data_IF_760280104064
#
_entry.id   IF_760280104064
#
_cell.length_a   1.000
_cell.length_b   1.000
_cell.length_c   1.000
_cell.angle_alpha   90.00
_cell.angle_beta   90.00
_cell.angle_gamma   90.00
#
_symmetry.space_group_name_H-M   'P 1'
#
loop_
_entity.id
_entity.type
_entity.pdbx_description
1 polymer ?
#
# COMPACT_ATOMS: atom_id res chain seq x y z
N UNK A 1 -24.73 74.09 33.10
CA UNK A 1 -26.47 73.57 33.09
C UNK A 1 -26.47 73.51 31.87
N UNK A 2 -26.26 71.43 31.83
CA UNK A 2 -26.60 70.63 30.09
C UNK A 2 -28.04 70.87 29.98
N UNK A 3 -28.47 71.47 28.93
CA UNK A 3 -29.78 70.33 27.94
C UNK A 3 -29.79 69.84 27.75
N UNK A 4 -29.40 68.61 28.30
CA UNK A 4 -29.49 67.22 27.56
C UNK A 4 -31.34 66.94 26.70
N UNK A 5 -30.75 66.79 25.66
CA UNK A 5 -31.65 66.87 24.40
C UNK A 5 -32.35 64.99 24.69
N UNK A 6 -33.47 65.31 25.27
CA UNK A 6 -34.50 63.86 25.33
C UNK A 6 -35.10 63.55 23.63
N UNK A 7 -34.58 62.62 23.02
CA UNK A 7 -35.46 62.50 22.01
C UNK A 7 -36.65 61.36 22.75
N UNK A 8 -37.92 62.23 22.31
CA UNK A 8 -39.27 61.51 22.77
C UNK A 8 -39.90 61.03 21.66
N UNK A 9 -39.18 59.81 21.35
CA UNK A 9 -40.32 59.09 20.27
C UNK A 9 -41.92 59.01 20.33
N UNK A 10 -42.67 59.54 19.64
CA UNK A 10 -44.17 59.72 20.14
C UNK A 10 -44.69 57.92 20.01
N UNK A 11 -45.45 57.40 20.99
CA UNK A 11 -46.07 56.03 20.80
C UNK A 11 -46.79 55.65 19.37
N UNK A 12 -46.22 55.17 18.50
CA UNK A 12 -47.00 54.37 17.61
C UNK A 12 -46.39 55.64 15.97
N UNK A 13 -45.47 56.12 15.93
CA UNK A 13 -45.57 57.46 15.07
C UNK A 13 -44.26 56.56 14.18
N UNK A 14 -44.05 55.80 13.35
CA UNK A 14 -42.82 55.92 12.63
C UNK A 14 -42.67 57.20 11.48
N UNK A 15 -41.92 57.35 11.71
CA UNK A 15 -41.51 58.32 10.26
C UNK A 15 -41.56 57.43 8.85
N UNK A 16 -42.48 57.58 8.03
CA UNK A 16 -42.13 56.97 6.61
C UNK A 16 -41.95 58.07 5.76
N UNK A 17 -40.72 57.56 4.82
CA UNK A 17 -40.40 58.45 3.93
C UNK A 17 -41.13 58.36 2.64
N UNK A 18 -41.41 59.32 1.94
CA UNK A 18 -42.48 59.35 0.56
C UNK A 18 -42.47 58.06 -0.36
N UNK A 19 -41.29 57.19 -0.47
CA UNK A 19 -41.73 55.81 -0.64
C UNK A 19 -42.07 54.66 -0.04
N UNK A 20 -42.49 55.22 1.16
CA UNK A 20 -43.43 54.04 1.74
C UNK A 20 -42.25 53.20 2.82
N UNK A 21 -41.24 53.37 3.07
CA UNK A 21 -39.90 52.52 3.53
C UNK A 21 -39.55 53.30 4.51
N UNK A 22 -39.43 52.14 5.93
CA UNK A 22 -39.24 52.80 7.39
C UNK A 22 -36.98 52.71 6.94
N UNK A 23 -36.64 53.89 7.23
CA UNK A 23 -34.88 53.78 7.32
C UNK A 23 -34.21 54.27 8.02
N UNK A 24 -33.24 53.78 8.90
CA UNK A 24 -32.53 54.53 10.03
C UNK A 24 -31.25 54.95 9.78
N UNK A 25 -30.88 56.23 10.09
CA UNK A 25 -29.50 57.02 9.66
C UNK A 25 -28.91 57.51 10.69
N UNK A 26 -27.95 57.37 10.54
CA UNK A 26 -27.09 58.06 11.98
C UNK A 26 -26.29 58.86 11.68
N UNK A 27 -25.32 60.22 12.06
CA UNK A 27 -24.61 61.26 12.08
C UNK A 27 -24.02 60.77 13.07
N UNK A 28 -22.38 60.79 12.77
CA UNK A 28 -21.03 60.69 13.29
C UNK A 28 -20.94 61.17 15.20
N UNK A 29 -20.52 59.73 15.72
CA UNK A 29 -20.27 59.87 17.21
C UNK A 29 -20.76 58.60 18.44
N UNK A 30 -21.39 57.89 17.77
CA UNK A 30 -22.55 56.95 18.63
C UNK A 30 -21.91 55.54 19.39
N UNK A 31 -23.11 55.16 19.99
CA UNK A 31 -22.91 54.08 20.61
C UNK A 31 -24.38 53.65 20.68
N UNK A 32 -24.77 52.33 20.79
CA UNK A 32 -25.85 50.99 20.47
C UNK A 32 -25.67 50.13 21.80
N UNK A 33 -27.23 50.33 22.16
CA UNK A 33 -27.72 48.71 23.09
C UNK A 33 -28.96 48.45 22.52
N UNK A 34 -29.16 47.31 22.38
CA UNK A 34 -30.40 46.35 22.12
C UNK A 34 -29.92 45.11 23.55
N UNK A 35 -31.46 45.24 24.18
CA UNK A 35 -31.65 44.02 24.53
C UNK A 35 -32.69 44.26 26.19
N UNK A 36 -33.63 43.07 26.25
CA UNK A 36 -33.95 42.70 27.35
C UNK A 36 -33.51 41.46 27.80
N UNK A 37 -34.28 40.52 29.20
CA UNK A 37 -33.15 39.21 29.40
C UNK A 37 -33.58 38.19 28.18
N UNK A 38 -32.49 37.72 27.81
CA UNK A 38 -32.29 36.26 26.93
C UNK A 38 -31.77 36.49 25.28
N UNK A 39 -31.40 37.47 25.05
CA UNK A 39 -30.74 37.97 23.81
C UNK A 39 -31.24 38.72 22.55
N UNK A 40 -31.62 38.54 21.57
CA UNK A 40 -31.82 39.91 20.33
C UNK A 40 -32.57 38.26 19.53
N UNK A 41 -33.79 39.07 18.91
CA UNK A 41 -34.43 38.24 17.98
C UNK A 41 -34.94 39.37 17.22
N UNK A 42 -34.72 39.17 15.48
CA UNK A 42 -35.42 39.51 14.57
C UNK A 42 -36.81 38.88 13.63
N UNK A 43 -37.82 39.66 14.25
CA UNK A 43 -39.04 38.95 13.75
C UNK A 43 -39.93 39.18 12.25
N UNK A 44 -40.42 38.48 11.74
CA UNK A 44 -41.12 38.76 10.42
C UNK A 44 -42.47 39.34 11.26
N UNK A 45 -43.34 40.14 10.13
CA UNK A 45 -44.39 40.61 10.29
C UNK A 45 -45.75 39.80 11.14
N UNK A 46 -45.20 38.54 11.06
CA UNK A 46 -46.27 37.70 11.84
C UNK A 46 -45.65 37.48 13.07
N UNK A 47 -44.87 38.38 13.37
CA UNK A 47 -43.79 38.17 14.57
C UNK A 47 -43.49 36.45 14.97
N UNK A 48 -42.91 36.04 14.05
CA UNK A 48 -41.98 34.56 13.81
C UNK A 48 -40.41 35.38 14.19
N UNK A 49 -40.03 35.04 15.19
CA UNK A 49 -38.76 34.98 14.37
C UNK A 49 -37.72 34.48 13.25
N UNK A 50 -36.91 35.33 13.12
CA UNK A 50 -36.50 34.97 11.81
C UNK A 50 -34.72 34.79 12.29
N UNK A 51 -33.76 35.58 13.12
CA UNK A 51 -32.87 35.28 13.91
C UNK A 51 -33.11 35.67 15.13
N UNK A 52 -31.93 34.85 15.98
CA UNK A 52 -31.73 35.41 17.42
C UNK A 52 -30.41 34.93 17.77
N UNK A 53 -29.67 35.62 18.76
CA UNK A 53 -28.85 35.47 19.31
C UNK A 53 -28.91 35.46 20.48
N UNK A 54 -28.46 34.88 21.46
CA UNK A 54 -28.48 34.71 23.07
C UNK A 54 -27.68 35.05 23.53
N UNK A 55 -27.15 35.13 24.58
CA UNK A 55 -26.39 36.19 25.83
C UNK A 55 -24.91 35.25 25.37
N UNK A 56 -24.98 34.10 25.29
CA UNK A 56 -24.68 32.96 25.38
C UNK A 56 -23.50 32.75 23.72
N UNK A 57 -23.76 34.52 22.83
CA UNK A 57 -23.30 34.01 21.15
C UNK A 57 -23.82 33.04 20.36
N UNK A 58 -24.51 32.40 20.65
CA UNK A 58 -25.55 31.32 19.95
C UNK A 58 -26.39 31.67 18.93
N UNK A 59 -25.94 32.09 17.89
CA UNK A 59 -26.82 32.06 16.86
C UNK A 59 -27.88 31.09 16.52
N UNK A 60 -29.18 31.77 16.45
CA UNK A 60 -30.62 30.59 15.90
C UNK A 60 -30.98 31.46 15.34
N UNK A 61 -31.53 30.63 13.94
CA UNK A 61 -32.43 31.21 12.73
C UNK A 61 -33.85 30.23 13.40
N UNK A 62 -35.15 30.72 13.07
CA UNK A 62 -36.14 29.99 13.78
C UNK A 62 -36.81 29.20 12.63
N UNK A 63 -36.49 27.93 13.11
CA UNK A 63 -37.77 26.87 12.54
C UNK A 63 -38.01 26.45 11.05
N UNK A 64 -37.80 25.37 10.61
CA UNK A 64 -38.27 24.65 9.23
C UNK A 64 -38.56 25.13 8.13
N UNK A 65 -37.13 26.13 7.88
CA UNK A 65 -37.32 25.69 6.20
C UNK A 65 -35.37 26.23 6.12
N UNK A 66 -35.00 25.44 6.55
CA UNK A 66 -33.37 25.79 5.84
C UNK A 66 -34.16 26.36 4.03
N UNK A 67 -33.56 26.71 3.22
CA UNK A 67 -33.71 27.03 2.04
C UNK A 67 -33.36 25.19 1.64
N UNK A 68 -34.35 24.88 1.24
CA UNK A 68 -34.55 23.88 0.38
C UNK A 68 -34.16 24.32 -0.82
N UNK A 69 -32.71 23.76 -1.64
CA UNK A 69 -32.22 23.81 -3.04
C UNK A 69 -33.58 23.22 -3.38
N UNK A 70 -33.58 23.05 -5.01
CA UNK A 70 -34.37 22.29 -6.12
C UNK A 70 -34.86 20.88 -5.49
N UNK A 71 -33.81 20.20 -5.23
CA UNK A 71 -33.86 19.04 -4.30
C UNK A 71 -34.00 18.51 -3.22
N UNK A 72 -34.69 19.20 -1.80
CA UNK A 72 -35.29 19.14 -1.04
C UNK A 72 -33.86 18.94 0.54
N UNK A 73 -32.36 19.77 0.02
CA UNK A 73 -31.61 19.96 0.84
C UNK A 73 -31.42 21.03 2.26
N UNK A 74 -31.31 20.92 3.18
CA UNK A 74 -31.11 21.57 4.52
C UNK A 74 -30.05 22.28 3.94
N UNK A 75 -29.80 24.08 3.62
CA UNK A 75 -28.55 24.54 3.24
C UNK A 75 -27.93 25.97 4.38
N UNK A 76 -26.73 26.13 4.63
CA UNK A 76 -26.37 26.92 5.12
C UNK A 76 -25.44 27.73 4.73
N UNK A 77 -25.18 29.02 3.95
CA UNK A 77 -24.04 29.30 3.35
C UNK A 77 -23.64 30.41 3.47
N UNK A 78 -22.00 30.45 3.92
CA UNK A 78 -21.22 31.32 4.08
C UNK A 78 -20.55 31.68 2.96
N UNK A 79 -20.59 32.94 2.34
CA UNK A 79 -19.87 33.85 1.45
C UNK A 79 -19.66 33.02 0.06
N UNK A 80 -20.16 33.60 -1.41
CA UNK A 80 -19.84 33.36 -2.62
C UNK A 80 -19.52 31.56 -3.16
N UNK A 81 -18.34 31.62 -2.29
CA UNK A 81 -17.45 30.36 -2.16
C UNK A 81 -17.67 29.04 -1.65
N UNK A 82 -18.26 29.13 -0.62
CA UNK A 82 -18.61 28.15 0.41
C UNK A 82 -20.51 27.88 0.99
N UNK A 83 -20.94 26.32 0.45
CA UNK A 83 -22.28 25.83 1.14
C UNK A 83 -21.51 25.36 2.04
N UNK A 84 -21.83 25.06 3.64
CA UNK A 84 -21.92 24.35 4.97
C UNK A 84 -22.45 23.18 5.22
N UNK A 85 -23.21 22.46 4.56
CA UNK A 85 -24.32 21.80 4.65
C UNK A 85 -24.49 21.00 6.14
N UNK A 86 -25.75 21.52 7.63
CA UNK A 86 -25.83 20.64 8.88
C UNK A 86 -27.17 19.43 8.60
N UNK A 87 -26.57 18.41 7.95
CA UNK A 87 -27.38 17.10 8.79
C UNK A 87 -28.93 17.26 8.04
N UNK A 88 -29.04 15.68 7.68
CA UNK A 88 -30.20 15.09 7.50
C UNK A 88 -30.34 13.56 8.26
N UNK A 89 -31.79 13.03 8.76
CA UNK A 89 -31.75 11.43 9.25
C UNK A 89 -30.48 10.49 8.59
N UNK A 90 -29.78 10.85 7.58
CA UNK A 90 -29.15 9.94 6.68
C UNK A 90 -27.74 10.08 6.90
N UNK A 91 -26.71 10.96 7.23
CA UNK A 91 -25.81 11.21 7.47
C UNK A 91 -25.46 12.50 7.71
N UNK A 92 -24.25 12.89 7.45
CA UNK A 92 -23.17 14.72 7.19
C UNK A 92 -22.23 14.76 6.11
N UNK A 93 -22.43 15.37 5.26
CA UNK A 93 -21.93 15.74 3.82
C UNK A 93 -21.81 17.06 3.93
N UNK A 94 -20.19 17.16 3.63
CA UNK A 94 -19.76 18.36 3.04
C UNK A 94 -19.82 18.48 1.66
N UNK A 95 -20.45 19.84 0.94
CA UNK A 95 -20.38 19.14 -0.98
C UNK A 95 -19.46 20.68 -1.53
N UNK A 96 -18.79 20.72 -2.39
CA UNK A 96 -18.83 22.05 -3.33
C UNK A 96 -19.48 22.79 -3.99
N UNK A 97 -19.67 23.99 -4.37
CA UNK A 97 -20.22 25.24 -4.98
C UNK A 97 -20.72 24.22 -5.95
N UNK A 98 -21.14 23.50 -6.53
CA UNK A 98 -21.98 22.51 -7.76
C UNK A 98 -22.29 21.59 -7.10
N UNK A 99 -22.87 21.35 -5.60
CA UNK A 99 -23.38 20.59 -5.01
C UNK A 99 -22.69 19.14 -5.19
N UNK A 100 -21.58 18.72 -5.66
CA UNK A 100 -20.73 17.69 -5.35
C UNK A 100 -20.89 17.36 -3.68
N UNK A 101 -20.65 15.80 -3.74
CA UNK A 101 -20.89 15.71 -2.24
C UNK A 101 -18.54 15.42 -2.60
N UNK A 102 -17.88 16.05 -1.44
CA UNK A 102 -16.28 15.75 -1.02
C UNK A 102 -16.28 15.15 -0.05
N UNK A 103 -17.76 15.11 1.06
CA UNK A 103 -16.82 14.63 2.04
C UNK A 103 -18.55 13.96 2.92
N UNK A 104 -18.57 12.45 3.33
CA UNK A 104 -19.87 12.16 3.81
C UNK A 104 -19.67 11.10 4.87
N UNK A 105 -20.14 11.11 6.37
CA UNK A 105 -20.22 10.33 6.84
C UNK A 105 -21.42 9.88 7.46
N UNK A 106 -21.53 8.72 6.84
CA UNK A 106 -23.27 7.77 7.05
C UNK A 106 -23.22 7.41 7.94
N UNK A 107 -24.52 6.57 8.65
CA UNK A 107 -24.77 5.86 9.90
C UNK A 107 -24.05 4.76 10.15
N UNK A 108 -23.09 4.81 9.57
CA UNK A 108 -21.79 3.57 9.46
C UNK A 108 -20.49 4.04 9.63
N UNK A 109 -20.52 5.08 9.89
CA UNK A 109 -18.89 5.49 10.42
C UNK A 109 -17.82 5.10 8.92
N UNK A 110 -18.13 4.79 7.85
CA UNK A 110 -17.35 5.01 6.89
C UNK A 110 -17.05 6.40 5.74
N UNK A 111 -15.95 6.79 5.93
CA UNK A 111 -15.40 8.04 5.33
C UNK A 111 -16.03 7.63 3.51
N UNK A 112 -16.33 8.20 2.43
CA UNK A 112 -17.26 7.98 1.62
C UNK A 112 -16.67 9.58 1.08
N UNK A 113 -15.29 9.36 0.16
CA UNK A 113 -15.16 10.38 -0.55
C UNK A 113 -15.65 10.28 -2.30
N UNK A 114 -16.47 10.59 -2.82
CA UNK A 114 -17.36 10.19 -3.69
C UNK A 114 -16.99 10.95 -5.08
N UNK A 115 -16.21 11.96 -4.92
CA UNK A 115 -15.90 12.07 -6.46
C UNK A 115 -14.87 11.16 -7.11
N UNK A 116 -14.37 10.44 -8.02
CA UNK A 116 -13.67 10.08 -8.93
C UNK A 116 -12.02 10.89 -8.95
N UNK A 117 -11.71 12.10 -8.05
CA UNK A 117 -10.45 12.19 -8.11
C UNK A 117 -10.34 12.71 -6.91
N UNK A 118 -9.10 11.93 -6.82
CA UNK A 118 -8.12 11.94 -5.29
C UNK A 118 -7.12 13.15 -5.68
N UNK A 119 -7.41 13.98 -4.51
CA UNK A 119 -7.16 15.28 -4.73
C UNK A 119 -5.18 14.77 -5.18
N UNK A 120 -5.19 15.36 -6.28
CA UNK A 120 -3.37 14.95 -7.08
C UNK A 120 -2.51 15.63 -6.21
N UNK A 121 -1.77 15.66 -5.33
CA UNK A 121 -0.59 16.21 -5.13
C UNK A 121 0.41 16.83 -6.08
N UNK A 122 0.84 17.94 -5.89
CA UNK A 122 1.53 18.89 -6.93
C UNK A 122 2.89 18.25 -7.45
N UNK A 123 3.17 16.95 -7.11
CA UNK A 123 3.72 15.84 -7.75
C UNK A 123 3.31 14.99 -8.65
N UNK A 124 1.97 14.85 -8.55
CA UNK A 124 1.02 13.71 -9.60
C UNK A 124 0.46 13.03 -8.79
N UNK A 125 1.24 12.73 -7.40
CA UNK A 125 0.29 11.42 -6.74
C UNK A 125 -0.97 11.79 -5.94
N UNK A 126 -1.82 10.86 -5.83
CA UNK A 126 -2.99 10.57 -5.36
C UNK A 126 -2.67 10.53 -3.57
N UNK A 127 -3.13 11.10 -2.28
CA UNK A 127 -2.55 10.83 -1.21
C UNK A 127 -3.83 10.60 0.05
N UNK A 128 -4.01 9.96 1.09
CA UNK A 128 -4.19 9.92 1.73
C UNK A 128 -3.73 10.54 3.01
N UNK A 129 -3.83 11.84 3.61
CA UNK A 129 -2.69 11.88 4.73
C UNK A 129 -3.64 12.24 6.19
N UNK A 130 -2.54 11.43 6.90
CA UNK A 130 -3.49 11.51 8.61
C UNK A 130 -2.04 11.13 8.76
N UNK A 131 -1.41 12.92 9.85
CA UNK A 131 -0.17 12.95 10.47
C UNK A 131 -0.19 14.24 11.50
N UNK A 132 0.11 13.88 12.85
CA UNK A 132 0.97 13.99 13.34
C UNK A 132 1.95 13.70 14.44
N UNK A 133 2.94 13.25 13.95
CA UNK A 133 4.54 12.95 15.27
C UNK A 133 4.89 11.19 14.86
N UNK A 134 4.49 11.18 13.62
CA UNK A 134 5.32 9.77 13.82
C UNK A 134 4.58 8.30 13.92
N UNK A 135 3.07 8.54 13.53
CA UNK A 135 2.22 7.37 13.72
C UNK A 135 2.20 7.03 12.22
N UNK A 136 2.23 5.57 12.30
CA UNK A 136 1.34 5.12 11.06
C UNK A 136 -0.03 5.07 10.16
N UNK A 137 -0.27 5.11 9.09
CA UNK A 137 -1.87 4.92 8.72
C UNK A 137 -1.87 3.29 8.40
N UNK A 138 -2.75 3.05 9.32
CA UNK A 138 -2.94 1.54 9.21
C UNK A 138 -4.10 0.90 8.12
N UNK A 139 -4.41 0.30 7.11
CA UNK A 139 -5.28 -0.01 6.06
C UNK A 139 -5.21 -1.84 6.85
N UNK A 140 -6.65 -2.25 7.76
CA UNK A 140 -6.38 -3.52 8.05
C UNK A 140 -8.03 -3.35 7.98
N UNK A 141 -8.40 -5.03 7.44
CA UNK A 141 -9.97 -5.85 8.17
C UNK A 141 -9.02 -6.71 8.85
N UNK A 142 -10.18 -7.27 9.73
CA UNK A 142 -9.83 -8.48 10.71
C UNK A 142 -8.93 -9.66 9.87
N UNK A 143 -8.96 -9.61 8.24
CA UNK A 143 -8.49 -10.49 7.06
C UNK A 143 -7.91 -10.28 6.50
N UNK A 144 -6.54 -8.91 6.84
CA UNK A 144 -5.86 -7.87 6.71
C UNK A 144 -5.89 -6.91 5.42
N UNK A 145 -5.04 -6.83 4.53
CA UNK A 145 -5.08 -5.91 3.66
C UNK A 145 -5.05 -6.51 2.27
N UNK A 146 -6.63 -5.82 1.19
CA UNK A 146 -6.74 -6.45 -0.21
C UNK A 146 -6.83 -5.32 -0.80
N UNK A 147 -6.14 -5.44 -2.20
CA UNK A 147 -6.89 -4.42 -3.66
C UNK A 147 -7.76 -5.45 -4.20
N UNK A 148 -8.87 -4.63 -5.22
CA UNK A 148 -9.81 -5.76 -5.68
C UNK A 148 -9.77 -4.83 -7.10
N UNK A 149 -9.86 -5.13 -8.13
CA UNK A 149 -10.13 -5.08 -9.50
C UNK A 149 -11.51 -4.41 -9.85
N UNK A 150 -12.10 -3.84 -10.86
CA UNK A 150 -13.48 -3.63 -10.84
C UNK A 150 -14.52 -4.26 -11.32
N UNK A 151 -14.59 -5.43 -10.68
CA UNK A 151 -15.31 -6.63 -10.74
C UNK A 151 -15.28 -7.22 -9.65
N UNK A 152 -14.82 -6.32 -8.47
CA UNK A 152 -14.43 -7.54 -7.42
C UNK A 152 -13.60 -8.25 -6.86
N UNK A 153 -12.63 -8.68 -7.74
CA UNK A 153 -11.79 -9.54 -7.60
C UNK A 153 -10.68 -9.05 -7.08
N UNK A 154 -10.03 -10.26 -6.13
CA UNK A 154 -9.11 -9.10 -5.53
C UNK A 154 -7.50 -9.75 -6.61
N UNK A 155 -6.85 -8.95 -6.09
CA UNK A 155 -5.42 -8.72 -7.47
C UNK A 155 -3.86 -8.97 -6.41
N UNK A 156 -4.06 -8.44 -5.36
CA UNK A 156 -3.26 -8.20 -4.41
C UNK A 156 -3.61 -7.95 -2.97
N UNK A 157 -3.30 -8.92 -2.17
CA UNK A 157 -3.71 -9.36 -0.54
C UNK A 157 -2.37 -9.91 0.24
N UNK A 158 -2.03 -8.82 1.30
CA UNK A 158 -1.41 -9.30 2.42
C UNK A 158 -2.23 -9.62 3.36
N UNK A 159 -2.29 -11.04 4.21
CA UNK A 159 -2.55 -11.42 5.58
C UNK A 159 -1.94 -10.87 6.58
N UNK A 160 -2.76 -10.96 7.71
CA UNK A 160 -2.07 -11.16 8.99
C UNK A 160 -0.66 -11.36 9.46
N UNK A 161 -0.82 -12.69 8.68
CA UNK A 161 0.94 -13.77 9.03
C UNK A 161 1.49 -13.07 8.28
N UNK A 162 1.39 -11.59 7.43
CA UNK A 162 2.96 -11.43 6.45
C UNK A 162 2.70 -11.95 5.18
N UNK A 163 1.75 -12.94 5.20
CA UNK A 163 2.08 -13.60 3.58
C UNK A 163 1.53 -12.75 2.58
N UNK A 164 1.67 -12.83 2.05
CA UNK A 164 1.25 -11.80 0.59
C UNK A 164 1.15 -12.54 -1.14
N UNK A 165 -0.50 -12.31 -1.71
CA UNK A 165 -0.70 -13.44 -2.82
C UNK A 165 -0.94 -12.09 -3.76
N UNK A 166 -0.48 -12.17 -5.05
CA UNK A 166 -0.46 -11.79 -6.20
C UNK A 166 -0.94 -12.55 -7.00
N UNK A 167 -1.82 -11.49 -7.75
CA UNK A 167 -2.80 -12.39 -8.93
C UNK A 167 -1.97 -12.58 -10.04
N UNK A 168 -1.26 -11.21 -10.63
CA UNK A 168 0.14 -11.12 -11.42
C UNK A 168 1.15 -11.97 -11.27
N UNK A 169 2.48 -11.62 -11.94
CA UNK A 169 3.76 -11.15 -12.07
C UNK A 169 4.18 -10.35 -11.11
N UNK A 170 5.42 -10.81 -10.20
CA UNK A 170 6.50 -9.49 -9.60
C UNK A 170 7.10 -9.71 -10.61
N UNK A 171 7.31 -8.18 -11.05
CA UNK A 171 8.59 -7.98 -11.63
C UNK A 171 9.79 -6.91 -11.45
N UNK A 172 10.80 -7.08 -11.37
CA UNK A 172 11.83 -6.17 -10.47
C UNK A 172 13.28 -5.83 -12.17
N UNK A 173 13.09 -4.62 -11.48
CA UNK A 173 14.26 -3.95 -12.31
C UNK A 173 15.50 -4.60 -12.48
N UNK A 174 15.55 -4.68 -13.85
CA UNK A 174 16.91 -5.73 -14.20
C UNK A 174 18.13 -5.30 -15.25
N UNK A 175 17.63 -4.22 -16.05
CA UNK A 175 18.33 -3.37 -17.25
C UNK A 175 19.75 -3.41 -16.74
N UNK A 176 19.99 -3.77 -17.90
CA UNK A 176 21.57 -3.38 -17.75
C UNK A 176 22.29 -1.60 -17.80
N UNK A 177 21.52 -0.48 -18.22
CA UNK A 177 22.12 0.51 -17.95
C UNK A 177 21.64 0.79 -16.43
N UNK A 178 21.03 0.23 -15.40
CA UNK A 178 20.77 0.35 -14.07
C UNK A 178 21.78 -0.51 -13.16
N UNK A 179 22.84 -0.87 -14.07
CA UNK A 179 23.61 -1.89 -13.44
C UNK A 179 25.03 -1.45 -13.69
N UNK A 180 26.15 -1.53 -12.80
CA UNK A 180 27.65 -0.84 -12.87
C UNK A 180 28.38 -2.34 -12.42
N UNK A 181 29.54 -2.57 -12.53
CA UNK A 181 30.38 -3.28 -12.27
C UNK A 181 30.15 -5.27 -12.00
N UNK A 182 29.25 -4.75 -13.25
CA UNK A 182 28.69 -6.48 -13.86
C UNK A 182 29.97 -7.88 -13.70
N UNK A 183 30.27 -8.68 -12.80
CA UNK A 183 30.88 -9.65 -13.15
C UNK A 183 29.90 -11.22 -13.31
N UNK A 184 30.75 -12.26 -13.84
CA UNK A 184 30.02 -13.33 -13.59
C UNK A 184 29.78 -13.57 -12.17
N UNK A 185 28.81 -14.71 -11.90
CA UNK A 185 29.09 -15.63 -10.83
C UNK A 185 30.00 -16.62 -10.97
N UNK A 186 30.82 -16.91 -9.86
CA UNK A 186 31.88 -18.11 -9.81
C UNK A 186 31.87 -18.75 -8.41
N UNK A 187 32.07 -20.55 -8.38
CA UNK A 187 31.84 -21.24 -7.53
C UNK A 187 30.17 -21.56 -7.15
N UNK A 188 29.41 -21.38 -8.15
CA UNK A 188 28.20 -21.06 -7.72
C UNK A 188 27.76 -22.61 -7.36
N UNK A 189 27.90 -23.93 -7.87
CA UNK A 189 27.82 -25.20 -7.51
C UNK A 189 28.66 -25.51 -6.41
N UNK A 190 29.58 -25.11 -6.48
CA UNK A 190 30.43 -25.60 -4.42
C UNK A 190 29.78 -24.54 -3.69
N UNK A 191 29.01 -23.94 -3.85
CA UNK A 191 28.61 -23.10 -3.03
C UNK A 191 27.31 -23.58 -2.42
N UNK A 192 26.81 -23.48 -3.61
CA UNK A 192 24.89 -24.33 -3.34
C UNK A 192 25.08 -25.29 -2.49
N UNK A 193 25.65 -26.49 -2.98
CA UNK A 193 26.24 -27.64 -2.36
C UNK A 193 26.68 -27.70 -1.04
N UNK A 194 26.63 -26.36 -0.36
CA UNK A 194 27.52 -26.24 1.06
C UNK A 194 25.93 -25.78 1.69
N UNK A 195 24.88 -25.01 1.22
CA UNK A 195 23.55 -24.96 1.56
C UNK A 195 22.32 -26.06 1.38
N UNK A 196 21.49 -26.06 2.69
CA UNK A 196 20.58 -27.03 2.93
C UNK A 196 19.26 -26.80 2.80
N UNK A 197 18.52 -27.54 2.08
CA UNK A 197 17.14 -27.25 2.00
C UNK A 197 16.52 -28.13 3.42
N UNK A 198 15.76 -27.15 4.53
CA UNK A 198 15.11 -27.78 5.45
C UNK A 198 13.59 -27.84 5.23
N UNK A 199 12.63 -28.64 6.11
CA UNK A 199 11.39 -28.40 6.88
C UNK A 199 11.36 -27.77 8.14
N UNK A 200 10.44 -26.71 8.05
CA UNK A 200 10.22 -26.23 9.65
C UNK A 200 9.12 -26.05 10.44
N UNK A 201 8.55 -25.84 11.17
CA UNK A 201 7.04 -25.27 11.38
C UNK A 201 7.72 -23.79 12.41
N UNK A 202 6.68 -22.88 12.18
CA UNK A 202 7.02 -21.68 13.16
C UNK A 202 6.70 -21.67 14.44
N UNK A 203 8.00 -21.04 15.10
CA UNK A 203 7.58 -21.16 16.40
C UNK A 203 6.37 -20.20 17.23
N UNK A 204 5.32 -20.75 17.13
CA UNK A 204 3.75 -20.05 17.24
C UNK A 204 3.84 -19.16 18.92
N UNK A 205 4.47 -20.41 19.79
CA UNK A 205 4.29 -20.22 21.50
C UNK A 205 5.42 -19.26 21.71
N UNK A 206 6.41 -19.18 21.14
CA UNK A 206 7.73 -17.97 21.13
C UNK A 206 7.60 -16.53 20.77
N UNK A 207 6.65 -16.87 19.64
CA UNK A 207 6.27 -15.66 18.88
C UNK A 207 4.48 -15.55 18.61
N UNK A 208 3.37 -15.23 19.79
CA UNK A 208 2.13 -15.64 19.13
C UNK A 208 1.88 -14.09 18.33
N UNK A 209 2.32 -13.32 18.72
CA UNK A 209 2.22 -11.90 18.26
C UNK A 209 2.20 -11.66 16.28
N UNK A 210 3.48 -12.65 16.02
CA UNK A 210 3.45 -12.69 14.43
C UNK A 210 2.71 -13.21 13.82
N UNK A 211 1.08 -14.00 14.48
CA UNK A 211 0.62 -15.22 13.42
C UNK A 211 0.72 -15.68 12.41
N UNK A 212 1.65 -16.50 12.83
CA UNK A 212 2.62 -17.29 12.16
C UNK A 212 1.86 -18.48 11.87
N UNK A 213 1.52 -19.09 10.33
CA UNK A 213 1.11 -20.58 10.25
C UNK A 213 1.37 -21.57 10.91
N UNK A 214 0.91 -22.38 11.27
CA UNK A 214 1.17 -24.20 11.69
C UNK A 214 1.35 -24.89 10.91
N UNK A 215 1.77 -24.60 9.81
CA UNK A 215 1.29 -25.23 8.45
C UNK A 215 3.12 -25.83 8.69
N UNK A 216 3.84 -27.04 8.23
CA UNK A 216 5.01 -27.21 7.58
C UNK A 216 5.33 -26.59 6.55
N UNK A 217 6.26 -25.82 6.40
CA UNK A 217 7.22 -24.87 5.53
C UNK A 217 8.25 -25.72 5.09
N UNK A 218 8.82 -25.25 3.79
CA UNK A 218 9.91 -25.59 3.12
C UNK A 218 11.05 -24.35 2.73
N UNK A 219 12.36 -24.40 3.04
CA UNK A 219 12.90 -22.89 2.65
C UNK A 219 14.61 -23.41 3.53
N UNK A 220 15.36 -22.29 3.86
CA UNK A 220 16.31 -22.22 4.33
C UNK A 220 16.58 -21.84 5.26
N UNK A 221 17.47 -21.71 6.15
CA UNK A 221 18.18 -21.03 7.09
C UNK A 221 18.38 -19.58 7.24
N UNK A 222 18.36 -18.52 7.10
CA UNK A 222 19.11 -17.13 6.52
C UNK A 222 20.59 -17.05 7.16
N UNK A 223 20.75 -17.65 8.50
CA UNK A 223 22.27 -17.15 8.96
C UNK A 223 23.23 -18.61 8.25
N UNK A 224 22.81 -19.49 7.60
CA UNK A 224 23.38 -20.26 6.72
C UNK A 224 23.55 -19.93 5.30
N UNK A 225 22.41 -19.27 4.86
CA UNK A 225 22.61 -18.14 3.62
C UNK A 225 23.65 -17.07 3.64
N UNK A 226 23.76 -16.60 4.64
CA UNK A 226 24.52 -15.33 5.04
C UNK A 226 25.92 -15.35 5.23
N UNK A 227 26.41 -16.97 5.44
CA UNK A 227 28.00 -17.53 5.54
C UNK A 227 28.57 -17.46 3.99
N UNK A 228 27.57 -17.63 3.18
CA UNK A 228 28.27 -18.03 1.97
C UNK A 228 27.77 -16.43 0.89
N UNK A 229 26.33 -16.17 0.69
CA UNK A 229 26.15 -15.38 0.15
C UNK A 229 25.36 -13.65 1.06
N UNK A 230 25.80 -12.95 1.48
CA UNK A 230 25.22 -12.20 2.51
C UNK A 230 24.28 -11.20 2.13
N UNK A 231 24.77 -11.01 0.56
CA UNK A 231 24.03 -10.12 -0.09
C UNK A 231 22.40 -10.59 -0.43
N UNK A 232 22.25 -11.73 -0.23
CA UNK A 232 20.81 -12.53 -0.61
C UNK A 232 20.06 -12.29 0.76
N UNK A 233 20.83 -12.02 2.05
CA UNK A 233 20.21 -11.93 3.10
C UNK A 233 20.03 -10.24 4.06
N UNK A 234 18.70 -10.02 4.51
CA UNK A 234 18.66 -8.81 5.05
C UNK A 234 18.22 -8.92 6.33
N UNK A 235 18.26 -7.97 7.25
CA UNK A 235 18.47 -7.87 8.96
C UNK A 235 17.49 -7.05 9.14
N UNK A 236 16.13 -7.15 10.03
CA UNK A 236 15.71 -5.27 10.45
C UNK A 236 16.44 -5.52 11.62
N UNK A 237 15.57 -3.90 12.26
CA UNK A 237 16.05 -3.59 13.26
C UNK A 237 16.07 -4.19 14.09
N UNK A 238 15.74 -5.20 14.42
CA UNK A 238 15.25 -6.15 15.68
C UNK A 238 16.23 -7.52 15.52
N UNK A 239 17.04 -7.35 14.14
CA UNK A 239 18.12 -8.48 14.15
C UNK A 239 17.48 -10.10 13.69
N UNK A 240 16.05 -9.86 13.54
CA UNK A 240 15.49 -10.84 12.20
C UNK A 240 16.40 -10.94 10.82
N UNK A 241 16.51 -12.11 10.26
CA UNK A 241 17.19 -12.42 9.05
C UNK A 241 15.61 -12.85 7.93
N UNK A 242 15.75 -12.18 6.98
CA UNK A 242 14.88 -12.26 5.63
C UNK A 242 15.79 -13.35 4.70
N UNK A 243 15.69 -13.71 3.27
CA UNK A 243 16.24 -14.15 2.31
C UNK A 243 15.22 -13.35 0.89
N UNK A 244 16.48 -13.18 0.27
CA UNK A 244 15.93 -12.79 -1.02
C UNK A 244 15.75 -14.17 -1.85
N UNK A 245 14.83 -15.01 -1.87
CA UNK A 245 14.94 -16.41 -2.72
C UNK A 245 14.71 -15.42 -4.37
N UNK A 246 14.16 -14.85 -4.50
CA UNK A 246 14.32 -14.47 -5.98
C UNK A 246 15.86 -14.32 -6.73
N UNK A 247 16.57 -13.75 -5.82
CA UNK A 247 18.09 -13.19 -6.42
C UNK A 247 19.16 -15.19 -6.08
N UNK A 248 18.58 -16.22 -5.47
CA UNK A 248 18.71 -17.23 -5.39
C UNK A 248 19.15 -17.35 -6.57
N UNK A 249 18.20 -17.43 -7.38
CA UNK A 249 17.46 -18.08 -8.71
C UNK A 249 19.15 -17.92 -9.67
N UNK A 250 19.22 -17.03 -9.82
CA UNK A 250 20.86 -16.67 -10.96
C UNK A 250 21.56 -17.27 -10.24
N UNK A 251 22.09 -17.30 -9.32
CA UNK A 251 23.18 -18.45 -8.34
C UNK A 251 22.56 -20.15 -8.67
N UNK A 252 21.17 -20.48 -9.16
CA UNK A 252 21.16 -21.84 -9.09
C UNK A 252 21.47 -22.10 -10.76
N UNK A 253 21.38 -21.02 -11.62
CA UNK A 253 21.55 -21.17 -13.38
C UNK A 253 23.01 -21.09 -13.28
N UNK A 254 23.91 -20.70 -12.50
CA UNK A 254 25.40 -20.89 -12.81
C UNK A 254 26.34 -22.09 -12.11
N UNK A 255 25.00 -22.50 -11.54
CA UNK A 255 25.60 -23.70 -10.23
C UNK A 255 25.55 -25.02 -11.47
N UNK A 256 24.29 -24.73 -12.46
CA UNK A 256 23.47 -25.57 -12.78
C UNK A 256 24.64 -25.73 -14.50
N UNK A 257 25.26 -24.53 -14.75
CA UNK A 257 25.94 -24.44 -15.89
C UNK A 257 27.24 -25.00 -15.79
N UNK A 258 27.78 -24.85 -14.30
CA UNK A 258 29.21 -25.68 -13.75
C UNK A 258 29.02 -27.26 -13.68
N UNK A 259 27.87 -27.89 -13.01
CA UNK A 259 27.62 -29.13 -13.20
C UNK A 259 27.41 -29.18 -14.54
N UNK A 260 27.14 -29.03 -15.44
CA UNK A 260 26.98 -29.43 -17.08
C UNK A 260 28.60 -29.68 -17.36
N UNK A 261 29.46 -28.76 -17.24
CA UNK A 261 30.81 -28.32 -17.67
C UNK A 261 31.30 -29.95 -17.06
N UNK A 262 31.36 -29.79 -15.57
CA UNK A 262 31.64 -31.24 -14.90
C UNK A 262 30.94 -32.71 -15.66
N UNK A 263 30.01 -32.93 -15.81
CA UNK A 263 29.41 -33.66 -16.67
C UNK A 263 30.30 -33.64 -17.99
N UNK A 264 30.40 -32.96 -19.18
CA UNK A 264 30.78 -32.60 -20.27
C UNK A 264 32.49 -33.61 -20.28
N UNK A 265 33.04 -32.82 -19.53
CA UNK A 265 34.31 -33.20 -19.17
C UNK A 265 34.30 -35.11 -18.47
N UNK A 266 33.52 -35.10 -17.75
CA UNK A 266 33.59 -36.68 -17.57
C UNK A 266 33.08 -38.13 -18.59
N UNK A 267 32.18 -37.34 -19.27
CA UNK A 267 31.84 -37.79 -20.83
C UNK A 267 32.51 -37.92 -21.65
N UNK A 268 33.64 -37.03 -21.83
CA UNK A 268 34.27 -37.12 -22.79
C UNK A 268 35.80 -37.98 -22.40
N UNK A 269 35.89 -38.27 -21.06
CA UNK A 269 37.23 -39.17 -20.12
C UNK A 269 36.43 -40.13 -20.34
N UNK A 270 35.75 -40.55 -20.16
CA UNK A 270 34.62 -42.11 -20.22
C UNK A 270 34.91 -42.27 -22.45
N UNK A 271 34.66 -41.65 -22.90
CA UNK A 271 34.87 -41.88 -24.32
C UNK A 271 36.22 -42.23 -24.72
N UNK A 272 37.33 -41.37 -24.21
CA UNK A 272 38.75 -41.49 -24.21
C UNK A 272 39.13 -42.83 -23.43
N UNK A 273 38.80 -43.38 -22.34
CA UNK A 273 38.66 -44.15 -21.70
C UNK A 273 38.37 -46.09 -22.62
N UNK A 274 37.22 -45.47 -23.05
CA UNK A 274 36.52 -46.41 -24.00
C UNK A 274 37.60 -46.43 -25.36
N UNK A 275 37.82 -45.84 -25.60
CA UNK A 275 38.49 -45.80 -27.07
C UNK A 275 39.92 -46.83 -26.76
N UNK A 276 40.51 -46.47 -25.92
CA UNK A 276 41.64 -46.81 -24.87
C UNK A 276 41.49 -48.39 -24.75
N UNK A 277 40.60 -48.70 -23.53
CA UNK A 277 40.36 -49.84 -23.94
C UNK A 277 40.15 -50.96 -24.88
N UNK A 278 39.49 -50.21 -26.23
CA UNK A 278 39.24 -50.90 -27.03
C UNK A 278 40.18 -51.59 -28.17
N UNK A 279 41.74 -50.34 -28.21
CA UNK A 279 42.96 -50.56 -28.63
C UNK A 279 43.78 -51.61 -27.75
N UNK A 280 43.65 -51.64 -26.46
CA UNK A 280 44.36 -52.29 -25.47
C UNK A 280 43.40 -54.04 -25.89
N UNK A 281 42.81 -54.13 -25.99
CA UNK A 281 41.95 -55.60 -26.11
C UNK A 281 42.63 -55.87 -27.41
N UNK A 282 42.46 -55.19 -28.68
CA UNK A 282 42.59 -55.27 -29.88
C UNK A 282 44.17 -56.01 -29.97
N UNK A 283 44.78 -55.16 -29.28
CA UNK A 283 46.37 -55.58 -29.36
C UNK A 283 46.72 -56.79 -28.36
N UNK A 284 45.80 -56.82 -27.09
CA UNK A 284 45.74 -58.05 -26.36
C UNK A 284 45.47 -59.56 -27.79
N UNK A 285 44.28 -59.20 -28.30
CA UNK A 285 44.19 -60.44 -29.27
C UNK A 285 45.25 -60.77 -30.44
N UNK A 286 45.80 -59.42 -30.85
CA UNK A 286 47.41 -59.88 -31.41
C UNK A 286 48.25 -60.46 -31.03
N UNK A 287 48.34 -59.83 -29.51
CA UNK A 287 49.66 -60.76 -29.09
C UNK A 287 49.25 -62.61 -28.83
N UNK A 288 47.86 -62.42 -28.43
CA UNK A 288 47.41 -64.18 -28.21
C UNK A 288 47.29 -64.52 -29.90
N UNK A 289 46.91 -63.97 -30.86
CA UNK A 289 47.31 -65.09 -32.00
C UNK A 289 48.72 -64.75 -32.34
N UNK A 290 50.03 -64.37 -32.16
CA UNK A 290 51.21 -64.21 -32.41
C UNK A 290 51.93 -65.86 -31.27
N UNK A 291 51.36 -65.66 -29.68
CA UNK A 291 51.66 -66.56 -28.98
C UNK A 291 51.23 -67.94 -29.82
N UNK A 292 50.02 -67.68 -30.23
CA UNK A 292 49.46 -69.66 -30.45
C UNK A 292 50.30 -69.73 -32.00
N UNK A 293 50.56 -68.89 -33.02
CA UNK A 293 51.62 -69.23 -34.23
C UNK A 293 53.25 -69.32 -33.25
N UNK A 294 53.52 -69.11 -32.34
CA UNK A 294 54.75 -69.49 -32.02
C UNK A 294 54.76 -70.72 -30.88
N UNK A 295 53.91 -71.04 -30.31
CA UNK A 295 53.45 -72.55 -29.90
C UNK A 295 53.66 -73.41 -31.24
N UNK A 296 52.74 -73.44 -31.61
CA UNK A 296 52.41 -74.07 -33.00
C UNK A 296 53.79 -74.16 -34.00
N UNK A 297 54.34 -73.18 -34.28
CA UNK A 297 56.19 -73.45 -34.75
C UNK A 297 56.92 -74.47 -33.17
N UNK A 298 56.64 -74.47 -32.16
CA UNK A 298 57.40 -75.09 -31.63
C UNK A 298 57.04 -76.70 -31.53
N UNK A 299 56.03 -76.65 -31.58
CA UNK A 299 55.20 -78.09 -31.46
C UNK A 299 55.83 -79.09 -33.13
N UNK A 300 56.06 -78.51 -34.05
CA UNK A 300 56.28 -78.93 -35.35
C UNK A 300 57.84 -79.06 -35.10
N UNK A 301 58.77 -78.45 -34.46
CA UNK A 301 60.06 -78.37 -34.58
C UNK A 301 60.77 -79.72 -33.61
N UNK A 302 59.69 -79.70 -32.43
CA UNK A 302 59.86 -81.28 -31.42
C UNK A 302 59.40 -82.75 -31.92
N UNK A 303 59.03 -83.18 -33.50
CA UNK A 303 58.83 -84.13 -33.87
C UNK A 303 59.88 -84.42 -34.83
N UNK A 304 60.98 -84.38 -34.85
CA UNK A 304 61.79 -85.21 -34.87
C UNK A 304 63.12 -85.46 -34.27
#
# INVERSE_FOLDING_TARGET
MNSVGSLVLAVNTWHQSSDYKNRFNFNAGGTTYFGSPGGYAFQNNANATIFSMNDGGALKFAMNTWHQDLNGHNRLDFDPNGATNFGSQLGYGFRNSSDVNIFSINNVGALKLQVNTWHQDLDGYNRLLYNPGGGGTFFGSPAGFTFRNNADGDIFRVNNDGSAWLQGSLTQNSDKRLKTNIKPLQNSLSNVMQLQGVNYYWNQEKFPERSFSDKLQIGVIAQDIEKIYPELVSTDDKGYKSVNYTQLTPVLIEAIKELKGIIDNQNTEIQNLKADNSSLKATSTNYEIRLKKIEEAFQLTGKK
#
